data_IF_222248653915
#
_entry.id   IF_222248653915
#
_cell.length_a   1.000
_cell.length_b   1.000
_cell.length_c   1.000
_cell.angle_alpha   90.00
_cell.angle_beta   90.00
_cell.angle_gamma   90.00
#
_symmetry.space_group_name_H-M   'P 1'
#
loop_
_entity.id
_entity.type
_entity.pdbx_description
1 polymer ?
#
# COMPACT_ATOMS: atom_id res chain seq x y z
N UNK A 1 63.89 -1.18 4.38
CA UNK A 1 63.38 -1.32 5.45
C UNK A 1 62.11 -0.23 5.55
N UNK A 2 60.71 -0.66 5.42
CA UNK A 2 60.19 -1.08 6.39
C UNK A 2 59.56 0.07 6.83
N UNK A 3 58.56 0.12 6.69
CA UNK A 3 57.66 -0.05 8.02
C UNK A 3 56.19 0.03 7.20
N UNK A 4 55.50 -1.25 7.39
CA UNK A 4 54.17 -1.69 7.32
C UNK A 4 53.62 -1.46 8.76
N UNK A 5 52.49 -0.78 8.97
CA UNK A 5 51.41 -1.16 9.92
C UNK A 5 50.85 -0.11 10.11
N UNK A 6 49.59 0.09 9.43
CA UNK A 6 48.12 0.97 10.39
C UNK A 6 47.44 0.55 8.88
N UNK A 7 46.69 -0.33 9.23
CA UNK A 7 44.95 -0.42 8.48
C UNK A 7 44.67 -0.99 9.18
N UNK A 8 43.11 -0.77 10.20
CA UNK A 8 41.96 -1.68 10.28
C UNK A 8 41.81 -1.76 11.33
N UNK A 9 40.97 -0.61 11.98
CA UNK A 9 39.74 -1.09 13.49
C UNK A 9 38.65 0.45 13.08
N UNK A 10 37.80 0.21 12.04
CA UNK A 10 36.87 1.40 12.26
C UNK A 10 35.63 0.65 11.07
N UNK A 11 35.39 -0.52 10.81
CA UNK A 11 34.04 -0.72 10.30
C UNK A 11 33.30 -1.94 11.17
N UNK A 12 33.31 -2.22 12.44
CA UNK A 12 32.50 -3.00 13.16
C UNK A 12 31.35 -2.64 14.17
N UNK A 13 31.44 -1.05 14.83
CA UNK A 13 31.04 -1.04 15.55
C UNK A 13 29.42 -0.01 15.37
N UNK A 14 29.13 0.13 13.97
CA UNK A 14 27.74 0.65 13.42
C UNK A 14 26.92 -0.68 13.48
N UNK A 15 26.99 -1.73 13.14
CA UNK A 15 25.91 -3.18 12.85
C UNK A 15 25.79 -3.43 13.75
N UNK A 16 26.15 -3.36 15.14
CA UNK A 16 25.93 -3.71 16.27
C UNK A 16 24.92 -2.81 17.29
N UNK A 17 25.28 -1.01 16.87
CA UNK A 17 24.15 -0.32 17.57
C UNK A 17 23.04 -0.65 17.40
N UNK A 18 22.42 -0.25 15.56
CA UNK A 18 21.40 -0.54 14.80
C UNK A 18 20.66 -1.73 15.27
N UNK A 19 21.44 -3.38 15.56
CA UNK A 19 20.75 -3.94 15.62
C UNK A 19 19.92 -4.08 17.09
N UNK A 20 20.68 -3.76 18.31
CA UNK A 20 20.42 -3.40 19.32
C UNK A 20 19.36 -2.28 19.55
N UNK A 21 19.22 -1.13 19.04
CA UNK A 21 17.87 -0.17 18.91
C UNK A 21 16.73 -1.12 18.18
N UNK A 22 16.83 -1.45 17.35
CA UNK A 22 15.94 -2.51 16.16
C UNK A 22 15.20 -3.44 17.54
N UNK A 23 16.21 -4.13 17.95
CA UNK A 23 15.17 -5.02 18.94
C UNK A 23 14.70 -4.32 20.49
N UNK A 24 15.37 -3.47 20.92
CA UNK A 24 14.72 -2.33 22.31
C UNK A 24 13.49 -1.98 21.55
N UNK A 25 12.93 -1.52 20.19
CA UNK A 25 11.31 -1.23 20.00
C UNK A 25 10.81 -2.67 19.44
N UNK A 26 11.16 -3.50 19.32
CA UNK A 26 10.41 -4.92 19.30
C UNK A 26 10.09 -5.48 20.74
N UNK A 27 10.94 -5.48 21.53
CA UNK A 27 10.71 -5.28 22.94
C UNK A 27 8.92 -4.13 23.18
N UNK A 28 9.17 -3.13 23.17
CA UNK A 28 8.20 -2.13 23.31
C UNK A 28 6.84 -2.42 22.79
N UNK A 29 6.82 -2.82 21.61
CA UNK A 29 5.64 -3.22 20.71
C UNK A 29 4.64 -4.97 21.10
N UNK A 30 5.81 -5.71 21.94
CA UNK A 30 4.97 -6.78 21.97
C UNK A 30 4.61 -7.21 23.44
N UNK A 31 5.12 -6.14 24.33
CA UNK A 31 4.76 -6.10 26.06
C UNK A 31 3.22 -5.06 25.88
N UNK A 32 2.93 -4.52 25.01
CA UNK A 32 1.57 -3.98 25.51
C UNK A 32 0.35 -4.64 25.40
N UNK A 33 -0.74 -3.86 25.72
CA UNK A 33 -1.74 -4.17 25.62
C UNK A 33 -2.15 -5.00 24.25
N UNK A 34 -2.78 -6.12 24.42
CA UNK A 34 -3.71 -6.65 23.59
C UNK A 34 -4.67 -6.49 23.66
N UNK A 35 -5.99 -6.52 22.34
CA UNK A 35 -7.20 -6.56 22.00
C UNK A 35 -7.47 -7.28 20.99
N UNK A 36 -8.82 -7.72 20.86
CA UNK A 36 -9.60 -8.64 20.05
C UNK A 36 -10.50 -8.10 19.31
N UNK A 37 -9.77 -8.93 18.32
CA UNK A 37 -10.79 -8.31 16.79
C UNK A 37 -11.66 -9.01 16.02
N UNK A 38 -13.02 -9.34 16.09
CA UNK A 38 -13.72 -10.36 15.24
C UNK A 38 -14.47 -10.24 14.24
N UNK A 39 -13.75 -10.80 13.07
CA UNK A 39 -14.14 -10.85 12.03
C UNK A 39 -14.72 -11.35 10.70
N UNK A 40 -15.94 -11.08 9.79
CA UNK A 40 -16.97 -11.83 9.40
C UNK A 40 -18.04 -12.43 10.15
N UNK A 41 -19.01 -12.84 9.49
CA UNK A 41 -20.10 -13.47 9.73
C UNK A 41 -19.88 -14.81 10.73
N UNK A 42 -19.00 -15.51 10.84
CA UNK A 42 -18.42 -16.31 11.56
C UNK A 42 -18.01 -15.90 13.39
N UNK A 43 -17.43 -14.95 12.74
CA UNK A 43 -17.08 -14.11 14.16
C UNK A 43 -15.53 -14.79 14.53
N UNK A 44 -14.71 -14.81 13.55
CA UNK A 44 -13.36 -15.56 13.68
C UNK A 44 -12.29 -14.05 14.46
N UNK A 45 -11.70 -14.91 15.64
CA UNK A 45 -11.46 -14.08 16.43
C UNK A 45 -9.72 -14.14 16.38
N UNK A 46 -9.28 -12.32 16.31
CA UNK A 46 -8.00 -12.11 16.39
C UNK A 46 -7.35 -11.69 17.94
N UNK A 47 -6.51 -11.52 18.23
CA UNK A 47 -5.59 -11.34 18.90
C UNK A 47 -4.44 -10.43 18.70
N UNK A 48 -4.30 -9.46 18.76
CA UNK A 48 -3.48 -8.43 18.55
C UNK A 48 -3.06 -7.39 19.72
N UNK A 49 -1.86 -7.01 19.05
CA UNK A 49 -1.33 -6.18 19.83
C UNK A 49 -1.67 -4.49 19.83
N UNK A 50 -2.31 -4.13 20.27
CA UNK A 50 -2.93 -2.94 20.32
C UNK A 50 -1.99 -1.87 19.26
N UNK A 51 -1.06 -1.62 19.97
CA UNK A 51 0.23 -0.56 19.58
C UNK A 51 0.85 -0.57 17.88
N UNK A 52 0.57 -2.09 17.94
CA UNK A 52 1.17 -2.42 15.85
C UNK A 52 -0.10 -1.40 15.13
N UNK A 53 -1.21 -2.09 15.65
CA UNK A 53 -2.85 -1.17 14.82
C UNK A 53 -2.86 0.20 14.95
N UNK A 54 -2.28 0.75 16.49
CA UNK A 54 -2.70 2.56 16.42
C UNK A 54 -1.38 3.00 15.67
N UNK A 55 -0.12 2.78 15.22
CA UNK A 55 1.24 2.95 14.81
C UNK A 55 0.83 3.37 13.35
N UNK A 56 -0.01 2.20 13.12
CA UNK A 56 -0.33 2.38 11.59
C UNK A 56 -1.07 3.05 11.30
N UNK A 57 -2.49 3.47 11.99
CA UNK A 57 -3.89 3.57 12.36
C UNK A 57 -4.69 4.61 13.14
N UNK A 58 -5.36 5.83 12.86
CA UNK A 58 -6.21 6.69 13.21
C UNK A 58 -7.20 6.13 13.32
N UNK A 59 -7.97 4.84 12.48
CA UNK A 59 -8.93 4.39 12.62
C UNK A 59 -9.11 3.49 14.30
N UNK A 60 -7.95 2.78 14.17
CA UNK A 60 -7.91 2.00 15.19
C UNK A 60 -7.36 3.00 16.52
N UNK A 61 -5.91 3.68 16.20
CA UNK A 61 -6.17 4.65 17.43
C UNK A 61 -7.08 5.33 18.13
N UNK A 62 -8.19 5.65 17.18
CA UNK A 62 -9.22 6.39 17.90
C UNK A 62 -10.26 5.70 18.56
N UNK A 63 -10.73 4.61 17.61
CA UNK A 63 -11.77 3.41 18.48
C UNK A 63 -10.68 3.26 20.06
N UNK A 64 -9.44 2.78 19.78
CA UNK A 64 -9.34 1.78 20.97
C UNK A 64 -8.39 3.07 22.41
N UNK A 65 -8.23 4.02 21.71
CA UNK A 65 -8.26 5.63 23.10
C UNK A 65 -9.71 5.64 23.91
N UNK A 66 -10.73 5.54 23.22
CA UNK A 66 -12.16 5.06 23.89
C UNK A 66 -11.86 4.07 25.38
N UNK A 67 -11.18 3.37 25.40
CA UNK A 67 -10.63 2.33 26.29
C UNK A 67 -11.48 1.11 25.80
N UNK A 68 -11.90 0.88 24.87
CA UNK A 68 -12.45 -0.49 23.90
C UNK A 68 -11.65 -1.84 24.11
N UNK A 69 -11.72 -2.88 24.35
CA UNK A 69 -10.49 -3.98 24.31
C UNK A 69 -11.11 -5.05 23.63
N UNK A 70 -12.55 -5.13 22.60
CA UNK A 70 -13.08 -5.63 22.01
C UNK A 70 -13.62 -4.90 19.97
N UNK A 71 -13.31 -5.46 19.08
CA UNK A 71 -13.58 -4.48 18.00
C UNK A 71 -14.51 -5.87 17.37
N UNK A 72 -15.00 -5.69 16.74
CA UNK A 72 -16.22 -6.11 15.54
C UNK A 72 -16.26 -5.85 13.99
N UNK A 73 -15.60 -6.75 13.47
CA UNK A 73 -15.94 -6.39 11.68
C UNK A 73 -16.26 -7.47 10.57
N UNK A 74 -17.74 -7.33 10.88
CA UNK A 74 -18.71 -8.65 10.76
C UNK A 74 -19.09 -8.35 9.12
N UNK A 75 -18.75 -7.52 8.28
CA UNK A 75 -18.97 -7.43 7.13
C UNK A 75 -17.70 -7.73 6.28
N UNK A 76 -15.90 -7.80 7.02
CA UNK A 76 -14.69 -7.68 6.38
C UNK A 76 -15.22 -9.26 6.26
N UNK A 77 -14.05 -9.74 5.25
CA UNK A 77 -13.71 -10.91 5.29
C UNK A 77 -12.43 -11.25 6.00
N UNK A 78 -12.68 -12.61 6.73
CA UNK A 78 -11.48 -12.90 7.91
C UNK A 78 -10.13 -13.41 6.65
N UNK A 79 -10.59 -13.63 5.60
CA UNK A 79 -8.84 -14.10 4.95
C UNK A 79 -8.32 -12.91 4.63
N UNK A 80 -8.82 -11.77 3.92
CA UNK A 80 -8.27 -10.90 3.80
C UNK A 80 -7.79 -10.14 4.88
N UNK A 81 -8.22 -9.95 5.91
CA UNK A 81 -7.57 -9.90 7.31
C UNK A 81 -6.48 -10.70 8.08
N UNK A 82 -6.54 -11.79 7.69
CA UNK A 82 -5.10 -12.44 8.12
C UNK A 82 -4.16 -12.41 7.29
N UNK A 83 -4.16 -12.01 6.15
CA UNK A 83 -3.32 -11.31 5.18
C UNK A 83 -3.05 -9.52 6.03
N UNK A 84 -3.55 -8.95 6.07
CA UNK A 84 -3.42 -8.00 6.53
C UNK A 84 -2.84 -7.54 8.11
N UNK A 85 -3.33 -8.93 8.93
CA UNK A 85 -2.67 -9.04 9.86
C UNK A 85 -0.72 -10.09 10.05
N UNK A 86 -0.70 -10.40 8.91
CA UNK A 86 0.91 -10.61 8.33
C UNK A 86 0.90 -9.61 7.70
N UNK A 87 0.63 -8.87 6.95
CA UNK A 87 1.43 -7.51 6.68
C UNK A 87 2.03 -7.18 8.21
N UNK A 88 0.89 -6.82 8.77
CA UNK A 88 1.11 -5.34 10.30
C UNK A 88 2.20 -6.55 11.27
N UNK A 89 2.57 -7.62 11.34
CA UNK A 89 3.41 -8.58 11.75
C UNK A 89 4.57 -8.10 11.49
N UNK A 90 4.75 -8.43 9.90
CA UNK A 90 6.01 -9.00 9.26
C UNK A 90 6.40 -7.19 9.36
N UNK A 91 6.12 -6.29 9.30
CA UNK A 91 6.41 -4.48 9.23
C UNK A 91 7.10 -4.04 10.13
N UNK A 92 6.51 -5.17 11.65
CA UNK A 92 7.15 -4.38 12.78
C UNK A 92 8.62 -5.60 13.31
N UNK A 93 9.02 -6.58 12.23
CA UNK A 93 10.26 -7.24 12.32
C UNK A 93 11.78 -6.63 11.41
N UNK A 94 10.87 -5.52 10.54
CA UNK A 94 11.91 -5.35 9.80
C UNK A 94 12.50 -3.63 10.20
N UNK A 95 14.15 -4.25 9.96
CA UNK A 95 14.75 -2.64 9.99
C UNK A 95 14.35 -1.73 9.31
N UNK A 96 14.34 -0.83 9.76
CA UNK A 96 13.93 1.05 9.01
C UNK A 96 14.44 1.33 8.26
N UNK A 97 14.18 1.05 7.03
CA UNK A 97 14.50 1.61 5.58
C UNK A 97 14.60 -0.01 4.59
N UNK A 98 14.81 -1.07 5.35
CA UNK A 98 14.42 -2.66 4.50
C UNK A 98 13.54 -2.67 3.50
N UNK A 99 13.10 -2.18 2.44
CA UNK A 99 11.82 -2.28 1.34
C UNK A 99 12.15 -4.04 0.76
N UNK A 100 11.93 -4.90 1.76
CA UNK A 100 12.36 -6.26 1.12
C UNK A 100 10.63 -6.56 1.16
N UNK A 101 10.97 -7.02 -1.01
CA UNK A 101 9.53 -7.67 -1.16
C UNK A 101 8.83 -8.73 0.09
N UNK A 102 7.99 -7.55 0.62
CA UNK A 102 6.83 -8.98 1.79
C UNK A 102 5.88 -9.39 0.82
N UNK A 103 6.80 -10.49 0.61
CA UNK A 103 5.47 -11.62 -0.15
C UNK A 103 4.51 -11.95 1.16
N UNK A 104 2.85 -11.50 0.72
CA UNK A 104 2.22 -11.59 1.63
C UNK A 104 2.12 -13.64 1.67
N UNK A 105 2.19 -14.10 2.56
CA UNK A 105 2.28 -15.64 2.46
C UNK A 105 0.87 -15.93 2.89
N UNK A 106 0.36 -16.92 2.83
CA UNK A 106 -1.03 -17.39 2.91
C UNK A 106 -0.59 -17.98 4.35
N UNK A 107 -2.01 -18.11 5.26
CA UNK A 107 -1.63 -18.68 6.73
C UNK A 107 -2.00 -19.96 6.40
N UNK A 108 -2.60 -20.51 5.49
CA UNK A 108 -2.62 -21.66 4.84
C UNK A 108 -2.21 -23.12 3.65
N UNK A 109 -0.82 -21.86 3.73
CA UNK A 109 -0.25 -22.79 2.03
C UNK A 109 -1.04 -21.97 0.60
N UNK A 110 -2.06 -22.11 0.55
CA UNK A 110 -2.92 -21.44 -0.36
C UNK A 110 -2.06 -20.42 -1.15
N UNK A 111 -2.16 -20.42 -2.35
CA UNK A 111 -1.61 -19.42 -3.28
C UNK A 111 -2.34 -18.11 -2.77
N UNK A 112 -1.84 -16.16 -2.76
CA UNK A 112 -2.79 -15.83 -2.85
C UNK A 112 -2.64 -14.86 -3.97
N UNK A 113 -4.02 -14.90 -4.64
CA UNK A 113 -4.61 -14.53 -5.72
C UNK A 113 -4.19 -12.78 -5.70
N UNK A 114 -4.27 -12.67 -6.89
CA UNK A 114 -4.37 -10.95 -7.19
C UNK A 114 -5.56 -10.25 -6.57
N UNK A 115 -6.62 -11.15 -6.86
CA UNK A 115 -7.72 -10.51 -6.19
C UNK A 115 -7.47 -10.50 -4.76
N UNK A 116 -6.92 -11.59 -3.59
CA UNK A 116 -6.74 -11.10 -2.72
C UNK A 116 -5.67 -9.83 -2.41
N UNK A 117 -4.94 -9.82 -3.30
CA UNK A 117 -4.14 -8.39 -2.46
C UNK A 117 -4.66 -7.46 -2.93
N UNK A 118 -5.88 -7.18 -3.87
CA UNK A 118 -6.48 -6.31 -3.84
C UNK A 118 -7.86 -5.79 -3.04
N UNK A 119 -7.84 -6.90 -2.77
CA UNK A 119 -8.91 -6.98 -1.30
C UNK A 119 -8.25 -6.62 -0.02
N UNK A 120 -7.13 -6.86 -0.13
CA UNK A 120 -6.21 -6.25 1.10
C UNK A 120 -6.38 -4.54 0.86
N UNK A 121 -5.62 -4.24 -0.31
CA UNK A 121 -5.44 -3.10 -0.35
C UNK A 121 -6.76 -2.06 -0.38
N UNK A 122 -7.86 -2.41 -0.54
CA UNK A 122 -9.40 -1.89 -0.08
C UNK A 122 -9.99 -1.70 1.12
N UNK A 123 -8.87 -3.05 1.79
CA UNK A 123 -8.99 -3.32 3.71
C UNK A 123 -8.26 -2.23 4.02
N UNK A 124 -7.65 -1.60 3.87
CA UNK A 124 -5.96 -0.86 4.15
C UNK A 124 -6.61 0.33 3.33
N UNK A 125 -7.33 1.03 2.41
CA UNK A 125 -7.83 1.95 2.05
C UNK A 125 -9.15 2.31 3.94
N UNK A 126 -10.23 1.41 4.34
CA UNK A 126 -10.79 1.04 5.20
C UNK A 126 -10.47 1.49 6.34
N UNK A 127 -8.88 1.13 6.93
CA UNK A 127 -8.55 1.21 8.04
C UNK A 127 -7.35 2.51 7.62
N UNK A 128 -7.38 3.42 6.35
CA UNK A 128 -6.53 4.43 6.39
C UNK A 128 -5.05 4.17 6.72
N UNK A 129 -4.53 2.84 5.89
CA UNK A 129 -3.29 2.35 6.27
C UNK A 129 -2.49 2.33 4.61
N UNK A 130 -1.88 3.96 4.61
CA UNK A 130 -1.08 4.21 3.61
C UNK A 130 0.06 3.17 3.54
N UNK A 131 0.59 2.50 4.28
CA UNK A 131 1.66 1.55 4.12
C UNK A 131 1.47 0.16 3.45
N UNK A 132 0.01 -0.43 3.84
CA UNK A 132 -0.25 -1.96 3.28
C UNK A 132 -0.63 -1.50 2.17
N UNK A 133 -1.41 -0.43 1.75
CA UNK A 133 -1.66 -0.72 -0.04
C UNK A 133 -0.31 0.12 -0.78
N UNK A 134 0.37 0.87 -0.07
CA UNK A 134 1.66 0.79 -1.07
C UNK A 134 1.97 -0.36 -0.89
N UNK A 135 2.30 -1.73 0.00
CA UNK A 135 3.02 -2.58 0.38
C UNK A 135 2.27 -3.95 -0.96
N UNK A 136 1.19 -3.62 -1.10
CA UNK A 136 0.16 -4.29 -2.07
C UNK A 136 0.70 -3.59 -4.27
N UNK A 137 0.49 -2.69 -3.68
CA UNK A 137 1.37 -2.10 -5.19
C UNK A 137 2.67 -2.36 -5.78
N UNK A 138 3.69 -2.46 -4.25
CA UNK A 138 4.45 -2.98 -4.95
C UNK A 138 4.46 -4.37 -5.58
N UNK A 139 4.20 -5.26 -4.69
CA UNK A 139 3.75 -6.56 -4.76
C UNK A 139 2.98 -6.57 -6.88
N UNK A 140 2.00 -6.37 -6.79
CA UNK A 140 1.16 -5.95 -8.11
C UNK A 140 2.27 -5.51 -9.18
N UNK A 141 2.78 -4.69 -8.82
CA UNK A 141 3.74 -4.10 -10.02
C UNK A 141 4.83 -4.93 -10.04
N UNK A 142 5.62 -5.41 -8.87
CA UNK A 142 6.59 -6.73 -9.72
C UNK A 142 5.85 -8.17 -10.29
N UNK A 143 4.51 -8.16 -10.18
CA UNK A 143 4.10 -9.61 -10.60
C UNK A 143 3.50 -8.99 -12.15
N UNK A 144 3.14 -7.57 -12.60
CA UNK A 144 2.79 -7.26 -13.16
C UNK A 144 4.17 -6.81 -14.33
N UNK A 145 5.60 -6.58 -13.64
CA UNK A 145 6.31 -5.92 -14.44
C UNK A 145 7.06 -7.31 -14.49
N UNK A 146 7.84 -8.17 -14.14
CA UNK A 146 8.46 -9.04 -13.91
C UNK A 146 8.54 -10.28 -15.31
N UNK A 147 7.15 -9.99 -16.33
CA UNK A 147 7.98 -10.69 -17.54
C UNK A 147 9.08 -10.11 -18.11
N UNK A 148 10.22 -11.04 -17.84
CA UNK A 148 11.81 -10.80 -18.49
C UNK A 148 11.86 -11.62 -19.89
N UNK A 149 10.55 -11.96 -20.49
CA UNK A 149 10.58 -12.02 -22.25
C UNK A 149 8.85 -11.27 -22.34
N UNK A 150 9.53 -10.95 -24.09
CA UNK A 150 8.66 -10.05 -24.69
C UNK A 150 7.00 -11.24 -24.62
N UNK A 151 6.91 -12.50 -24.18
CA UNK A 151 6.00 -13.20 -24.09
C UNK A 151 5.10 -13.16 -23.04
N UNK A 152 5.39 -13.29 -21.80
CA UNK A 152 4.58 -13.24 -20.66
C UNK A 152 4.13 -11.81 -20.25
N UNK A 153 4.34 -11.09 -20.29
CA UNK A 153 3.60 -9.87 -19.57
C UNK A 153 2.27 -10.01 -19.59
N UNK A 154 1.51 -10.34 -18.13
CA UNK A 154 0.37 -10.75 -17.62
C UNK A 154 -0.21 -8.69 -17.43
N UNK A 155 -1.42 -9.02 -18.10
CA UNK A 155 -2.21 -8.16 -17.68
C UNK A 155 -3.40 -8.11 -17.03
N UNK A 156 -3.81 -7.48 -15.92
CA UNK A 156 -5.01 -6.83 -15.06
C UNK A 156 -6.39 -7.76 -16.02
N UNK A 157 -6.82 -8.73 -14.71
CA UNK A 157 -8.41 -8.74 -15.45
C UNK A 157 -9.36 -7.57 -15.74
N UNK A 158 -10.58 -7.50 -15.88
CA UNK A 158 -11.18 -6.80 -16.13
C UNK A 158 -12.61 -6.62 -15.49
N UNK A 159 -12.45 -7.79 -14.26
CA UNK A 159 -13.35 -7.98 -13.30
C UNK A 159 -12.23 -7.60 -12.03
N UNK A 160 -11.21 -7.57 -11.73
CA UNK A 160 -10.26 -7.02 -11.03
C UNK A 160 -10.25 -5.72 -11.17
N UNK A 161 -10.25 -5.17 -12.31
CA UNK A 161 -10.29 -3.74 -12.71
C UNK A 161 -11.40 -3.10 -11.85
N UNK A 162 -12.73 -3.54 -12.79
CA UNK A 162 -14.41 -3.22 -12.06
C UNK A 162 -14.25 -3.28 -10.53
N UNK A 163 -13.56 -4.31 -9.84
CA UNK A 163 -13.82 -4.45 -8.19
C UNK A 163 -12.92 -3.38 -7.63
N UNK A 164 -11.57 -2.84 -8.00
CA UNK A 164 -11.52 -2.03 -7.43
C UNK A 164 -12.65 -0.20 -8.16
N UNK A 165 -12.98 -0.05 -8.66
CA UNK A 165 -13.22 1.00 -8.92
C UNK A 165 -14.52 1.13 -8.54
N UNK A 166 -15.03 0.07 -8.00
CA UNK A 166 -16.15 -0.42 -6.69
C UNK A 166 -15.96 -0.18 -6.17
N UNK A 167 -14.82 -0.25 -4.79
CA UNK A 167 -14.02 -0.29 -3.73
C UNK A 167 -13.57 0.52 -3.31
N UNK A 168 -13.07 1.63 -4.55
CA UNK A 168 -12.31 2.78 -3.90
C UNK A 168 -12.76 4.20 -4.34
N UNK A 169 -12.01 4.99 -4.04
CA UNK A 169 -12.41 6.55 -4.43
C UNK A 169 -11.96 6.84 -5.80
N UNK A 170 -12.33 7.93 -6.68
CA UNK A 170 -11.83 8.09 -8.28
C UNK A 170 -10.18 8.45 -7.94
N UNK A 171 -9.32 9.28 -6.97
CA UNK A 171 -8.45 9.43 -7.15
C UNK A 171 -7.40 8.30 -6.37
N UNK A 172 -8.33 7.58 -5.98
CA UNK A 172 -7.20 5.87 -5.79
C UNK A 172 -6.12 5.28 -6.56
N UNK A 173 -4.31 5.43 -6.26
CA UNK A 173 -3.81 5.37 -7.41
C UNK A 173 -3.75 3.73 -7.80
N UNK A 174 -4.34 2.90 -7.18
CA UNK A 174 -4.96 1.43 -7.36
C UNK A 174 -5.59 1.83 -9.11
N UNK A 175 -6.58 2.37 -9.13
CA UNK A 175 -7.51 2.54 -10.57
C UNK A 175 -6.32 2.75 -11.50
N UNK A 176 -5.09 3.72 -11.84
CA UNK A 176 -4.41 4.35 -11.99
C UNK A 176 -3.73 3.53 -12.36
N UNK A 177 -3.30 2.56 -11.67
CA UNK A 177 -2.27 2.01 -11.68
C UNK A 177 -2.33 0.31 -12.99
N UNK A 178 -4.06 -0.10 -12.38
CA UNK A 178 -4.41 -1.41 -12.92
C UNK A 178 -5.07 -1.05 -14.35
N UNK A 179 -5.08 0.36 -14.70
CA UNK A 179 -5.53 0.76 -16.12
C UNK A 179 -4.01 0.49 -16.81
N UNK A 180 -3.09 1.51 -16.13
CA UNK A 180 -1.78 1.59 -16.57
C UNK A 180 -1.46 0.24 -17.21
N UNK A 181 -1.40 -0.58 -16.48
CA UNK A 181 -0.89 -2.10 -17.00
C UNK A 181 -1.68 -2.66 -17.62
N UNK A 182 -3.03 -2.27 -18.15
CA UNK A 182 -3.75 -2.75 -19.00
C UNK A 182 -4.11 -2.48 -20.64
N UNK A 183 -3.43 -0.89 -20.49
CA UNK A 183 -3.43 -0.41 -21.71
C UNK A 183 -2.01 -0.90 -22.62
N UNK A 184 -1.00 -0.86 -21.34
CA UNK A 184 0.58 -1.14 -21.63
C UNK A 184 0.37 -2.36 -22.52
N UNK A 185 -0.23 -3.46 -21.64
CA UNK A 185 -0.19 -4.65 -22.56
C UNK A 185 -1.10 -4.65 -23.35
N UNK A 186 -2.56 -3.64 -24.06
CA UNK A 186 -2.40 -3.80 -25.20
C UNK A 186 -1.89 -3.04 -26.14
N UNK A 187 -1.19 -2.37 -26.26
CA UNK A 187 -0.44 -1.64 -26.79
C UNK A 187 1.05 -2.30 -26.99
N UNK A 188 1.78 -3.06 -26.09
CA UNK A 188 2.75 -3.51 -26.17
C UNK A 188 3.07 -4.85 -26.80
N UNK A 189 1.83 -5.62 -26.63
CA UNK A 189 2.14 -6.65 -27.73
C UNK A 189 1.45 -6.49 -29.61
N UNK A 190 1.48 -5.67 -29.59
CA UNK A 190 1.27 -5.09 -31.45
C UNK A 190 0.29 -6.06 -32.06
N UNK A 191 -1.14 -6.00 -31.10
CA UNK A 191 -2.10 -7.08 -31.53
C UNK A 191 -2.95 -5.61 -32.68
N UNK A 192 -1.87 -5.27 -33.54
CA UNK A 192 -2.87 -3.96 -34.39
C UNK A 192 -4.24 -4.80 -35.28
N UNK A 193 -5.24 -4.75 -35.25
CA UNK A 193 -5.91 -5.22 -35.62
C UNK A 193 -6.96 -6.65 -35.26
N UNK A 194 -6.70 -6.74 -33.99
CA UNK A 194 -7.18 -7.89 -33.33
C UNK A 194 -8.44 -6.84 -32.36
N UNK A 195 -9.48 -8.19 -32.37
CA UNK A 195 -10.73 -8.00 -31.37
C UNK A 195 -9.97 -7.54 -29.88
N UNK A 196 -10.83 -6.90 -29.28
CA UNK A 196 -10.63 -6.32 -27.75
C UNK A 196 -10.86 -7.91 -27.18
N UNK A 197 -10.34 -8.95 -26.12
CA UNK A 197 -11.00 -9.76 -25.15
C UNK A 197 -12.45 -9.20 -25.32
N UNK A 198 -13.51 -10.65 -25.54
CA UNK A 198 -14.37 -10.45 -24.73
C UNK A 198 -15.00 -9.60 -23.28
N UNK A 199 -13.87 -10.38 -22.38
CA UNK A 199 -14.38 -9.26 -20.62
C UNK A 199 -14.26 -8.03 -21.47
N UNK A 200 -13.07 -7.35 -21.95
CA UNK A 200 -12.56 -6.24 -22.21
C UNK A 200 -14.14 -5.34 -22.94
N UNK A 201 -14.60 -5.91 -23.51
CA UNK A 201 -15.82 -5.74 -24.32
C UNK A 201 -17.13 -5.54 -22.87
N UNK A 202 -17.28 -6.08 -22.40
CA UNK A 202 -18.49 -6.41 -21.23
C UNK A 202 -18.19 -5.21 -20.56
N UNK A 203 -17.13 -4.91 -19.54
CA UNK A 203 -16.31 -4.20 -18.96
C UNK A 203 -16.42 -2.96 -19.28
N UNK A 204 -16.30 -2.94 -20.18
CA UNK A 204 -16.10 -1.20 -20.62
C UNK A 204 -17.87 -0.79 -21.80
N UNK A 205 -18.67 -1.98 -21.79
CA UNK A 205 -19.77 -1.97 -21.91
C UNK A 205 -21.18 -1.35 -21.22
N UNK A 206 -20.33 -1.67 -19.71
CA UNK A 206 -20.93 -1.22 -18.17
C UNK A 206 -20.38 -0.55 -17.21
N UNK A 207 -19.35 -0.41 -17.76
CA UNK A 207 -18.51 1.06 -16.58
C UNK A 207 -18.18 2.08 -17.65
N UNK A 208 -18.94 3.09 -17.85
CA UNK A 208 -18.53 4.30 -18.18
C UNK A 208 -17.70 4.85 -17.51
N UNK A 209 -16.72 4.86 -16.23
CA UNK A 209 -15.95 5.04 -15.26
C UNK A 209 -14.35 4.64 -15.65
N UNK A 210 -14.54 3.44 -16.10
CA UNK A 210 -13.43 2.63 -16.57
C UNK A 210 -12.60 3.22 -17.94
N UNK A 211 -13.96 3.20 -18.81
CA UNK A 211 -13.73 3.77 -20.07
C UNK A 211 -12.87 5.12 -20.19
N UNK A 212 -13.57 5.64 -19.22
CA UNK A 212 -13.12 7.48 -18.86
C UNK A 212 -11.42 7.86 -18.26
N UNK A 213 -11.33 7.09 -17.70
CA UNK A 213 -10.03 6.99 -16.78
C UNK A 213 -9.09 6.36 -17.96
N UNK A 214 -9.43 4.92 -18.90
CA UNK A 214 -8.89 4.87 -19.99
C UNK A 214 -8.68 5.58 -21.31
N UNK A 215 -9.14 6.50 -21.88
CA UNK A 215 -9.07 7.55 -22.32
C UNK A 215 -8.64 8.57 -21.89
N UNK A 216 -8.64 9.13 -20.35
CA UNK A 216 -7.77 10.15 -19.94
C UNK A 216 -6.58 9.79 -20.09
N UNK A 217 -6.12 8.75 -19.62
CA UNK A 217 -4.37 8.21 -19.36
C UNK A 217 -4.16 8.21 -20.82
N UNK A 218 -4.68 7.44 -21.68
CA UNK A 218 -4.12 7.56 -23.15
C UNK A 218 -4.03 9.43 -23.70
N UNK A 219 -4.84 10.16 -23.48
CA UNK A 219 -4.43 11.32 -23.15
C UNK A 219 -3.32 12.39 -22.86
N UNK A 220 -3.12 11.41 -21.12
CA UNK A 220 -1.67 12.18 -20.55
C UNK A 220 -0.78 11.18 -21.16
N UNK A 221 -0.35 10.30 -22.08
CA UNK A 221 0.86 9.51 -22.39
C UNK A 221 0.72 10.39 -24.20
N UNK A 222 1.53 11.73 -23.85
CA UNK A 222 2.10 12.17 -25.05
C UNK A 222 2.45 11.00 -26.67
N UNK A 223 1.33 11.36 -27.49
CA UNK A 223 1.47 10.58 -28.20
C UNK A 223 2.34 11.42 -29.73
N UNK A 224 3.30 11.33 -29.11
CA UNK A 224 4.52 11.81 -30.09
C UNK A 224 4.13 11.21 -31.51
N UNK A 225 3.42 11.39 -32.43
CA UNK A 225 3.16 10.68 -33.40
C UNK A 225 4.89 11.55 -34.43
N UNK A 226 5.39 10.42 -34.08
CA UNK A 226 6.42 10.30 -35.48
C UNK A 226 7.36 9.24 -35.75
N UNK A 227 7.80 8.60 -36.51
CA UNK A 227 8.05 7.62 -36.96
C UNK A 227 8.86 6.65 -36.52
N UNK A 228 9.13 7.09 -35.31
CA UNK A 228 9.61 5.76 -34.36
C UNK A 228 8.30 6.27 -32.92
N UNK A 229 7.59 4.78 -33.26
CA UNK A 229 6.53 4.33 -32.57
C UNK A 229 6.79 4.58 -30.90
N UNK A 230 6.37 5.31 -30.24
CA UNK A 230 6.17 5.99 -28.92
C UNK A 230 6.44 4.66 -28.14
N UNK A 231 7.13 3.86 -27.36
CA UNK A 231 7.53 2.92 -26.81
C UNK A 231 6.59 3.36 -25.52
N UNK A 232 5.33 2.76 -25.45
CA UNK A 232 4.45 2.78 -23.96
C UNK A 232 5.21 2.57 -22.70
N UNK A 233 6.00 3.34 -22.12
CA UNK A 233 6.83 2.70 -20.62
C UNK A 233 5.84 3.16 -19.30
N UNK A 234 5.30 1.82 -18.42
CA UNK A 234 4.95 2.29 -16.98
C UNK A 234 6.12 3.11 -16.76
N UNK A 235 4.82 3.87 -15.78
CA UNK A 235 5.49 4.93 -14.83
C UNK A 235 6.45 4.41 -13.58
N UNK A 236 6.87 4.99 -12.94
CA UNK A 236 8.05 4.19 -11.99
C UNK A 236 7.01 3.82 -10.83
N UNK A 237 7.71 2.55 -9.77
CA UNK A 237 6.05 2.13 -8.88
C UNK A 237 5.94 3.30 -7.85
N UNK A 238 7.18 4.12 -7.15
CA UNK A 238 7.03 5.21 -6.72
C UNK A 238 6.19 6.24 -7.40
N UNK A 239 5.82 6.72 -8.50
CA UNK A 239 4.34 7.14 -8.96
C UNK A 239 3.09 6.94 -8.69
N UNK A 240 2.50 5.43 -8.20
CA UNK A 240 1.92 5.01 -7.83
C UNK A 240 1.22 4.91 -6.47
N UNK A 241 2.43 5.06 -5.65
CA UNK A 241 2.09 4.69 -4.20
C UNK A 241 1.50 6.21 -3.78
N UNK A 242 0.76 5.93 -2.96
CA UNK A 242 0.06 7.06 -1.81
C UNK A 242 0.54 7.68 -1.45
N UNK A 243 0.55 9.11 -0.60
CA UNK A 243 1.37 9.86 -0.15
C UNK A 243 0.52 10.12 1.12
N UNK A 244 1.06 9.37 2.40
CA UNK A 244 0.81 10.14 3.87
C UNK A 244 0.08 11.25 3.90
N UNK A 245 -0.86 11.70 4.91
CA UNK A 245 -1.39 12.81 4.75
C UNK A 245 -0.40 13.79 5.32
N UNK A 246 -0.43 15.05 4.91
CA UNK A 246 0.58 15.89 5.67
C UNK A 246 0.08 16.02 6.95
N UNK A 247 1.21 15.96 8.03
CA UNK A 247 0.53 16.30 9.33
C UNK A 247 -0.33 17.92 9.38
N UNK A 248 -1.39 17.76 9.76
CA UNK A 248 -2.14 19.06 9.72
C UNK A 248 -1.18 20.19 10.29
N UNK A 249 -1.20 21.59 10.34
CA UNK A 249 -0.65 22.17 11.04
C UNK A 249 -1.08 22.39 12.20
N UNK A 250 -0.25 22.48 13.04
CA UNK A 250 -0.36 22.97 14.35
C UNK A 250 -0.98 24.05 14.51
N UNK A 251 -2.31 24.30 14.66
CA UNK A 251 -2.68 25.73 14.92
C UNK A 251 -2.49 25.75 16.51
N UNK A 252 -1.23 26.69 15.97
CA UNK A 252 -0.98 27.45 17.24
C UNK A 252 -1.85 28.65 17.78
N UNK A 253 -2.87 27.95 18.96
CA UNK A 253 -3.16 28.88 19.91
C UNK A 253 -2.96 30.25 20.19
N UNK A 254 -2.63 31.32 19.53
CA UNK A 254 -1.97 32.35 19.81
C UNK A 254 -3.05 32.79 21.51
N UNK A 255 -2.45 32.51 22.48
CA UNK A 255 -3.25 33.05 23.67
C UNK A 255 -3.38 34.65 23.38
N UNK A 256 -4.15 35.35 23.14
CA UNK A 256 -4.28 36.54 23.42
C UNK A 256 -4.11 37.16 25.17
N UNK A 257 -3.04 37.32 25.07
CA UNK A 257 -2.43 38.55 26.56
C UNK A 257 -3.71 39.75 26.50
N UNK A 258 -4.66 39.82 26.75
CA UNK A 258 -5.68 41.01 27.38
C UNK A 258 -4.87 41.20 28.46
N UNK A 259 -3.49 42.12 28.55
CA UNK A 259 -3.73 43.24 29.09
C UNK A 259 -4.25 44.01 29.46
N UNK A 260 -5.24 44.12 30.08
CA UNK A 260 -5.86 45.07 30.63
C UNK A 260 -5.37 46.37 31.71
N UNK A 261 -4.80 47.18 30.72
CA UNK A 261 -4.15 48.50 31.68
C UNK A 261 -5.21 49.32 32.36
N UNK A 262 -5.53 49.14 33.65
CA UNK A 262 -6.45 49.58 34.61
C UNK A 262 -5.55 50.58 35.31
N UNK A 263 -4.86 51.92 35.05
CA UNK A 263 -4.64 53.24 35.48
C UNK A 263 -5.41 53.96 36.19
N UNK A 264 -5.49 53.93 37.40
CA UNK A 264 -6.62 54.88 38.65
C UNK A 264 -6.18 56.15 38.30
N UNK A 265 -6.95 57.28 38.56
CA UNK A 265 -7.18 58.23 38.36
C UNK A 265 -8.24 58.46 39.13
#
# INVERSE_FOLDING_TARGET
MTDRSQCTQSGRTMGAQSASQDLQSLDSWLTDRIVTITVGPEEKRWVVHEKLLVSQSDFFRNYFSEGHDEMKLPDDEPRLFALFIRWLYGTAFLPSGGTRNFRFLPPDGVSVSVRDYLGVYVLGGKFGIVGVRNAVLDVLYAYYGEGSGADEHRSPDMHDITYIFEHTTPDAPMRRFLVAHALFYLFSRGRRGAPLPLDWEQVLGRSAEVGYEMIRMLGEWNWVMGANAPRMTIKARTEFHERAPLPEPEVVKQEADDEADASPI
#
